data_IF_790237668758
#
_entry.id   IF_790237668758
#
_cell.length_a   1.000
_cell.length_b   1.000
_cell.length_c   1.000
_cell.angle_alpha   90.00
_cell.angle_beta   90.00
_cell.angle_gamma   90.00
#
_symmetry.space_group_name_H-M   'P 1'
#
loop_
_entity.id
_entity.type
_entity.pdbx_description
1 polymer ?
#
# COMPACT_ATOMS: atom_id res chain seq x y z
N UNK A 1 -20.12 19.80 -4.51
CA UNK A 1 -18.72 18.86 -4.81
C UNK A 1 -18.21 18.70 -5.73
N UNK A 2 -16.81 19.31 -6.08
CA UNK A 2 -16.86 19.03 -8.11
C UNK A 2 -16.23 17.66 -8.02
N UNK A 3 -16.17 17.20 -9.86
CA UNK A 3 -15.72 16.14 -9.81
C UNK A 3 -14.54 15.50 -9.00
N UNK A 4 -13.69 16.15 -9.24
CA UNK A 4 -12.57 15.96 -8.30
C UNK A 4 -12.59 15.63 -7.34
N UNK A 5 -12.99 16.09 -6.35
CA UNK A 5 -13.01 16.12 -4.68
C UNK A 5 -13.65 15.22 -4.60
N UNK A 6 -15.10 14.81 -5.73
CA UNK A 6 -15.70 13.11 -5.05
C UNK A 6 -13.99 11.87 -5.83
N UNK A 7 -13.94 11.82 -6.42
CA UNK A 7 -12.62 11.22 -7.03
C UNK A 7 -11.75 11.07 -6.18
N UNK A 8 -10.85 12.38 -5.23
CA UNK A 8 -10.05 12.35 -4.13
C UNK A 8 -10.57 11.60 -2.89
N UNK A 9 -12.12 11.80 -2.78
CA UNK A 9 -12.82 11.21 -1.62
C UNK A 9 -12.74 9.79 -1.48
N UNK A 10 -13.36 9.47 -2.61
CA UNK A 10 -12.76 7.66 -3.01
C UNK A 10 -11.51 7.19 -3.17
N UNK A 11 -10.55 7.76 -3.28
CA UNK A 11 -9.16 7.70 -3.21
C UNK A 11 -9.25 7.80 -1.85
N UNK A 12 -9.54 8.48 -0.77
CA UNK A 12 -8.93 8.69 0.96
C UNK A 12 -9.58 7.94 1.23
N UNK A 13 -11.11 7.11 1.10
CA UNK A 13 -11.96 6.23 1.31
C UNK A 13 -11.32 4.74 1.29
N UNK A 14 -10.46 4.60 0.14
CA UNK A 14 -9.75 2.99 -0.54
C UNK A 14 -8.42 2.97 0.18
N UNK A 15 -7.79 4.21 0.74
CA UNK A 15 -6.41 4.31 1.60
C UNK A 15 -6.66 4.19 3.00
N UNK A 16 -8.23 4.69 3.24
CA UNK A 16 -7.85 4.16 4.92
C UNK A 16 -8.14 3.02 5.30
N UNK A 17 -9.27 2.16 4.26
CA UNK A 17 -9.67 0.82 4.44
C UNK A 17 -7.91 0.14 4.51
N UNK A 18 -7.44 -0.26 3.45
CA UNK A 18 -5.91 -0.61 3.65
C UNK A 18 -4.67 -0.33 4.59
N UNK A 19 -4.64 1.17 5.41
CA UNK A 19 -3.82 1.83 5.61
C UNK A 19 -3.02 0.61 6.88
N UNK A 20 -4.57 -0.10 7.64
CA UNK A 20 -4.15 -0.83 8.61
C UNK A 20 -3.56 -2.57 8.26
N UNK A 21 -3.36 -2.81 7.06
CA UNK A 21 -2.11 -3.53 6.08
C UNK A 21 -1.34 -3.04 5.54
N UNK A 22 -1.19 -2.12 5.73
CA UNK A 22 0.13 -1.17 4.66
C UNK A 22 2.10 -1.82 5.11
N UNK A 23 2.61 -1.34 5.05
CA UNK A 23 4.26 -1.99 5.72
C UNK A 23 4.54 -2.14 7.11
N UNK A 24 3.65 -1.17 7.84
CA UNK A 24 3.95 -1.43 9.05
C UNK A 24 3.49 -2.30 9.42
N UNK A 25 2.10 -2.63 9.39
CA UNK A 25 1.53 -4.63 9.70
C UNK A 25 2.35 -5.23 9.02
N UNK A 26 2.92 -5.42 8.31
CA UNK A 26 3.52 -6.54 7.37
C UNK A 26 4.79 -6.77 8.24
N UNK A 27 5.20 -5.56 8.73
CA UNK A 27 6.67 -5.66 9.67
C UNK A 27 6.25 -6.41 11.32
N UNK A 28 5.16 -5.66 11.68
CA UNK A 28 4.71 -6.17 13.03
C UNK A 28 4.30 -7.58 12.81
N UNK A 29 3.85 -8.38 11.71
CA UNK A 29 3.53 -9.54 11.74
C UNK A 29 4.27 -10.56 11.70
N UNK A 30 5.62 -9.78 11.49
CA UNK A 30 6.69 -11.16 10.73
C UNK A 30 7.59 -10.42 12.49
N UNK A 31 7.90 -9.46 13.00
CA UNK A 31 8.03 -9.30 14.43
C UNK A 31 7.96 -10.27 15.09
N UNK A 32 6.23 -10.18 15.64
CA UNK A 32 5.52 -11.28 16.19
C UNK A 32 6.02 -13.04 15.81
N UNK A 33 6.23 -13.06 14.33
CA UNK A 33 6.39 -14.81 14.04
C UNK A 33 7.84 -14.96 14.52
N UNK A 34 8.66 -14.41 14.15
CA UNK A 34 10.30 -14.13 14.92
C UNK A 34 10.33 -14.39 16.08
N UNK A 35 9.44 -13.73 17.18
CA UNK A 35 9.30 -13.85 18.49
C UNK A 35 8.36 -14.66 19.05
N UNK A 36 7.97 -15.73 18.33
CA UNK A 36 6.96 -16.72 18.68
C UNK A 36 6.07 -16.45 19.11
N UNK A 37 5.39 -15.71 18.69
CA UNK A 37 4.42 -14.96 19.61
C UNK A 37 3.32 -15.33 18.71
N UNK A 38 3.33 -15.73 17.30
CA UNK A 38 2.39 -16.22 16.33
C UNK A 38 3.15 -17.64 15.69
N UNK A 39 2.45 -18.81 15.54
CA UNK A 39 3.28 -19.70 14.52
C UNK A 39 2.81 -19.68 13.03
N UNK A 40 3.76 -20.39 12.48
CA UNK A 40 3.38 -19.92 10.73
C UNK A 40 2.09 -20.13 10.22
N UNK A 41 1.26 -21.13 11.03
CA UNK A 41 0.11 -20.56 10.49
C UNK A 41 -1.18 -19.25 10.18
N UNK A 42 -1.04 -18.67 11.43
CA UNK A 42 -0.88 -17.67 11.82
C UNK A 42 -0.43 -16.25 10.89
N UNK A 43 0.70 -16.40 10.66
CA UNK A 43 1.63 -15.33 9.95
C UNK A 43 0.78 -15.98 8.14
N UNK A 44 0.83 -16.90 7.65
CA UNK A 44 0.71 -17.65 6.28
C UNK A 44 -0.89 -16.75 6.21
N UNK A 45 -1.85 -16.79 7.22
CA UNK A 45 -3.39 -16.44 6.85
C UNK A 45 -2.80 -14.27 7.37
N UNK A 46 -2.26 -14.20 8.25
CA UNK A 46 -2.48 -13.00 8.38
C UNK A 46 -2.09 -12.41 7.02
N UNK A 47 -0.90 -12.61 6.23
CA UNK A 47 -0.70 -12.29 5.04
C UNK A 47 -1.32 -12.34 4.11
N UNK A 48 -2.21 -13.38 3.77
CA UNK A 48 -2.99 -13.56 2.99
C UNK A 48 -4.61 -13.07 3.26
N UNK A 49 -4.94 -12.44 4.26
CA UNK A 49 -5.86 -11.37 5.02
C UNK A 49 -5.24 -9.76 4.20
N UNK A 50 -4.05 -9.74 4.62
CA UNK A 50 -3.35 -8.21 3.69
C UNK A 50 -3.60 -8.35 1.93
N UNK A 51 -2.70 -9.51 1.56
CA UNK A 51 -2.35 -9.29 0.35
C UNK A 51 -3.97 -9.29 -0.60
N UNK A 52 -5.38 -9.80 0.46
CA UNK A 52 -6.52 -9.95 -0.62
C UNK A 52 -6.82 -8.11 -0.41
N UNK A 53 -6.77 -7.55 0.76
CA UNK A 53 -7.14 -5.99 1.08
C UNK A 53 -6.11 -5.44 -0.07
N UNK A 54 -5.03 -5.52 0.08
CA UNK A 54 -4.48 -4.72 -0.74
C UNK A 54 -5.01 -5.10 -2.04
N UNK A 55 -4.82 -6.13 -2.85
CA UNK A 55 -5.26 -6.43 -4.09
C UNK A 55 -6.10 -6.23 -4.67
N UNK A 56 -7.64 -5.83 -3.63
CA UNK A 56 -8.74 -5.17 -4.17
C UNK A 56 -9.02 -3.79 -3.92
N UNK A 57 -8.32 -3.11 -3.32
CA UNK A 57 -7.84 -1.79 -3.19
C UNK A 57 -6.87 -1.37 -4.61
N UNK A 58 -5.83 -2.18 -5.11
CA UNK A 58 -5.13 -1.51 -5.97
C UNK A 58 -6.31 -1.86 -7.45
N UNK A 59 -7.15 -2.51 -7.50
CA UNK A 59 -8.44 -2.88 -8.37
C UNK A 59 -9.70 -1.79 -8.51
N UNK A 60 -9.68 -1.61 -7.18
CA UNK A 60 -10.77 -0.13 -6.89
C UNK A 60 -10.07 1.03 -7.52
N UNK A 61 -8.58 0.89 -7.08
CA UNK A 61 -7.60 2.62 -7.79
C UNK A 61 -7.41 2.33 -9.25
N UNK A 62 -7.16 1.41 -9.96
CA UNK A 62 -7.45 0.85 -11.23
C UNK A 62 -8.37 1.58 -12.00
N UNK A 63 -9.37 1.53 -11.18
CA UNK A 63 -11.15 1.62 -11.75
C UNK A 63 -11.03 3.56 -11.66
N UNK A 64 -10.57 3.91 -11.26
CA UNK A 64 -10.33 5.75 -10.70
C UNK A 64 -9.91 6.00 -12.47
N UNK A 65 -10.97 7.15 -12.72
CA UNK A 65 -10.13 7.67 -13.73
C UNK A 65 -10.01 9.25 -13.55
N UNK A 66 -8.98 10.05 -13.21
CA UNK A 66 -8.81 11.16 -13.20
C UNK A 66 -9.17 12.09 -14.93
N UNK A 67 -9.64 12.94 -14.66
CA UNK A 67 -9.64 13.73 -16.03
C UNK A 67 -8.45 14.92 -16.09
N UNK A 68 -7.69 15.52 -15.46
CA UNK A 68 -6.26 15.77 -15.10
C UNK A 68 -5.13 14.97 -15.26
N UNK A 69 -3.85 15.14 -16.40
CA UNK A 69 -3.06 14.85 -16.41
C UNK A 69 -2.22 14.51 -15.38
N UNK A 70 -1.70 15.50 -14.22
CA UNK A 70 -1.09 15.48 -12.99
C UNK A 70 -2.19 14.94 -12.36
N UNK A 71 -3.09 14.63 -11.94
CA UNK A 71 -3.73 13.80 -11.18
C UNK A 71 -3.69 12.49 -11.26
N UNK A 72 -4.11 12.19 -12.85
CA UNK A 72 -3.02 10.66 -12.82
C UNK A 72 -2.45 9.96 -12.65
N UNK A 73 -1.16 11.04 -12.79
CA UNK A 73 0.36 10.38 -12.69
C UNK A 73 0.32 10.38 -10.99
N UNK A 74 -0.22 11.22 -10.45
CA UNK A 74 -0.07 11.00 -8.76
C UNK A 74 -0.82 9.81 -8.65
N UNK A 75 -2.15 9.23 -9.34
CA UNK A 75 -2.52 8.18 -8.91
C UNK A 75 -2.49 6.72 -9.21
N UNK A 76 -1.61 7.08 -10.23
CA UNK A 76 -0.83 5.84 -11.12
C UNK A 76 0.62 5.74 -9.92
N UNK A 77 0.95 6.27 -9.38
CA UNK A 77 1.54 6.78 -8.04
C UNK A 77 1.77 5.61 -7.24
N UNK A 78 0.30 6.02 -6.44
CA UNK A 78 -0.46 5.48 -5.97
C UNK A 78 -0.48 3.70 -5.47
N UNK A 79 -1.42 3.87 -7.15
CA UNK A 79 -1.40 2.15 -7.49
C UNK A 79 -0.58 1.48 -7.48
N UNK A 80 0.94 2.24 -7.99
CA UNK A 80 1.90 1.35 -8.15
C UNK A 80 2.28 0.85 -6.71
N UNK A 81 2.23 1.81 -5.39
CA UNK A 81 2.91 1.27 -4.12
C UNK A 81 2.26 -0.05 -3.64
N UNK A 82 0.53 0.15 -3.74
CA UNK A 82 -0.35 -1.05 -3.73
C UNK A 82 0.45 -1.87 -4.04
N UNK A 83 0.97 -2.18 -5.59
CA UNK A 83 1.57 -3.21 -6.31
C UNK A 83 2.60 -3.52 -5.85
N UNK A 84 3.88 -2.75 -5.15
CA UNK A 84 4.56 -3.00 -4.25
C UNK A 84 4.15 -3.86 -3.03
N UNK A 85 3.47 -3.58 -2.57
CA UNK A 85 2.70 -4.27 -1.50
C UNK A 85 2.68 -5.52 -1.71
N UNK A 86 1.91 -5.92 -2.47
CA UNK A 86 1.08 -7.41 -3.09
C UNK A 86 2.62 -8.12 -3.69
N UNK A 87 3.96 -7.41 -4.38
CA UNK A 87 4.88 -8.19 -4.47
C UNK A 87 5.87 -8.42 -2.91
N UNK A 88 5.93 -7.75 -2.04
CA UNK A 88 6.21 -8.14 -0.74
C UNK A 88 6.05 -9.08 0.05
N UNK A 89 4.81 -9.29 -0.01
CA UNK A 89 4.13 -10.19 0.84
C UNK A 89 4.46 -11.49 0.57
N UNK A 90 4.62 -12.44 -0.82
CA UNK A 90 5.03 -13.72 -1.06
C UNK A 90 6.52 -13.85 -0.89
N UNK A 91 6.88 -12.68 -1.03
CA UNK A 91 8.38 -12.77 -0.39
C UNK A 91 8.83 -12.77 0.94
N UNK A 92 8.32 -12.79 2.01
CA UNK A 92 7.83 -12.34 2.95
C UNK A 92 7.62 -13.62 3.82
N UNK A 93 6.60 -14.35 3.02
CA UNK A 93 5.90 -15.80 3.65
C UNK A 93 7.04 -16.99 2.89
N UNK A 94 7.45 -16.72 2.03
CA UNK A 94 8.71 -17.66 1.05
C UNK A 94 9.58 -18.01 2.06
N UNK A 95 10.27 -16.34 2.58
CA UNK A 95 11.48 -16.13 3.24
C UNK A 95 11.44 -17.31 4.28
N UNK A 96 9.79 -16.91 5.34
CA UNK A 96 9.66 -17.43 6.78
C UNK A 96 9.70 -19.40 6.34
N UNK A 97 8.97 -19.53 5.22
CA UNK A 97 8.93 -20.77 4.80
C UNK A 97 10.15 -21.62 4.63
N UNK A 98 11.52 -21.09 4.19
CA UNK A 98 12.86 -21.16 3.66
C UNK A 98 13.94 -21.09 4.45
N UNK A 99 13.67 -20.21 5.47
CA UNK A 99 14.38 -19.45 6.40
C UNK A 99 15.46 -18.28 5.36
N UNK A 100 15.45 -17.87 4.71
CA UNK A 100 15.99 -17.52 3.56
C UNK A 100 15.89 -15.95 3.67
N UNK A 101 16.98 -15.12 4.43
CA UNK A 101 16.90 -13.61 4.58
C UNK A 101 17.23 -12.59 3.86
N UNK A 102 17.76 -13.15 2.79
CA UNK A 102 18.07 -12.34 1.37
C UNK A 102 16.24 -12.48 0.65
N UNK A 103 15.06 -12.91 0.73
CA UNK A 103 14.35 -12.86 0.37
C UNK A 103 13.41 -11.39 1.35
N UNK A 104 13.81 -11.68 2.67
CA UNK A 104 13.22 -10.93 3.24
C UNK A 104 13.33 -9.35 3.00
N UNK A 105 15.04 -8.94 3.07
CA UNK A 105 15.74 -7.74 2.27
C UNK A 105 15.06 -7.61 0.66
N UNK A 106 14.61 -8.05 -0.02
CA UNK A 106 13.79 -8.25 -1.26
C UNK A 106 12.29 -7.80 -1.09
N UNK A 107 11.74 -8.06 0.08
CA UNK A 107 10.23 -7.71 0.40
C UNK A 107 10.32 -5.91 1.28
N UNK A 108 11.45 -6.14 1.72
CA UNK A 108 11.55 -4.68 2.29
C UNK A 108 11.95 -3.27 1.46
N UNK A 109 12.64 -3.85 0.40
CA UNK A 109 12.99 -3.03 -0.85
C UNK A 109 11.24 -2.86 -1.46
N UNK A 110 10.76 -3.70 -1.79
CA UNK A 110 9.38 -3.30 -1.72
C UNK A 110 8.26 -2.79 -0.71
N UNK A 111 8.30 -2.34 0.46
CA UNK A 111 7.78 -1.99 1.47
C UNK A 111 8.38 -0.12 1.40
N UNK A 112 9.44 -0.51 1.27
CA UNK A 112 10.07 1.05 1.26
C UNK A 112 9.85 1.72 -0.02
N UNK A 113 9.49 0.98 -1.73
CA UNK A 113 9.56 1.61 -2.27
C UNK A 113 7.83 1.96 -2.71
N UNK A 114 7.03 1.05 -1.74
CA UNK A 114 5.54 1.46 -1.43
C UNK A 114 5.38 2.59 -0.49
N UNK A 115 5.80 2.82 0.61
CA UNK A 115 6.17 3.90 1.35
C UNK A 115 6.11 5.64 0.37
N UNK A 116 7.21 4.96 0.23
CA UNK A 116 7.80 6.45 -1.35
C UNK A 116 6.55 6.46 -2.10
N UNK A 117 6.24 6.06 -2.70
CA UNK A 117 4.92 5.96 -3.52
C UNK A 117 3.52 6.68 -3.17
N UNK A 118 3.48 5.97 -1.65
CA UNK A 118 2.16 6.74 -1.08
C UNK A 118 2.59 7.90 -0.39
N UNK A 119 3.87 8.19 -0.07
CA UNK A 119 3.95 10.23 0.41
C UNK A 119 4.18 10.63 -0.12
N UNK A 120 4.36 10.63 -2.10
CA UNK A 120 4.52 11.47 -2.87
C UNK A 120 3.02 11.51 -3.43
N UNK A 121 1.98 10.88 -3.49
CA UNK A 121 0.99 10.98 -3.35
C UNK A 121 0.33 11.62 -2.75
N UNK A 122 0.35 11.74 -1.63
CA UNK A 122 0.04 12.20 -0.38
C UNK A 122 0.57 13.77 -0.01
N UNK A 123 1.93 13.98 -0.31
CA UNK A 123 2.37 15.38 -0.29
C UNK A 123 1.88 16.42 -2.12
N UNK A 124 1.41 15.42 -2.77
CA UNK A 124 1.24 15.88 -4.17
C UNK A 124 -0.21 16.34 -4.37
N UNK A 125 -1.43 15.64 -3.32
CA UNK A 125 -2.50 16.07 -3.28
C UNK A 125 -2.90 17.16 -2.04
N UNK A 126 -2.15 17.32 -0.94
CA UNK A 126 -1.82 18.23 0.05
C UNK A 126 -1.54 19.53 -0.95
N UNK A 127 -0.54 19.90 -1.66
CA UNK A 127 -0.16 21.04 -2.20
C UNK A 127 -0.72 21.22 -3.54
N UNK A 128 -1.80 20.45 -4.33
CA UNK A 128 -2.58 20.76 -5.03
C UNK A 128 -3.76 21.00 -4.02
N UNK A 129 -4.48 20.95 -3.43
CA UNK A 129 -5.82 21.41 -2.67
C UNK A 129 -5.31 22.69 -1.77
N UNK A 130 -4.00 23.13 -0.96
CA UNK A 130 -3.30 24.19 -0.82
C UNK A 130 -3.45 25.31 -1.59
N UNK A 131 -3.16 25.05 -2.74
CA UNK A 131 -3.15 25.99 -3.61
C UNK A 131 -4.58 26.40 -4.27
N UNK A 132 -5.48 25.70 -4.07
CA UNK A 132 -6.83 26.03 -4.21
C UNK A 132 -7.75 27.21 -3.63
N UNK A 133 -7.17 27.37 -2.14
CA UNK A 133 -7.90 27.72 -1.11
C UNK A 133 -6.97 29.13 -1.42
N UNK A 134 -5.86 29.82 -2.07
CA UNK A 134 -4.96 30.41 -2.25
C UNK A 134 -5.32 31.78 -2.97
N UNK A 135 -5.89 31.10 -4.39
CA UNK A 135 -5.97 31.90 -5.62
C UNK A 135 -7.39 31.81 -5.91
#
# INVERSE_FOLDING_TARGET
MNIADRLYARVSEICGNVAPFAGSYLKSRLEAFERNEIGIVQFKLDMRIASTRLSEAHAELNAIRFPKFRERVAHAGLASALQHYGRAIPLMVQAVETDNPALLRRADGHIDAASRGADAYFSRVYRSRTEKVVG
#
